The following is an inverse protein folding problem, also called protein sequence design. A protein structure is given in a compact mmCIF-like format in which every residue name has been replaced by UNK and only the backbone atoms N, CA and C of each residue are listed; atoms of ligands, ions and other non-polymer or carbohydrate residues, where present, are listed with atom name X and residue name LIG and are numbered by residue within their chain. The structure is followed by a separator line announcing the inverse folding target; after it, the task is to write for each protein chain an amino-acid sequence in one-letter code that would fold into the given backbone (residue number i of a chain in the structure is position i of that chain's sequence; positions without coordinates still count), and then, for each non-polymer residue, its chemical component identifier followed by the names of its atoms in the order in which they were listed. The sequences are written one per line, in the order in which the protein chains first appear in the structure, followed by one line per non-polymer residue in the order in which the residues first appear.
data_IF_727511800336
#
_entry.id   IF_727511800336
#
_cell.length_a   1.000
_cell.length_b   1.000
_cell.length_c   1.000
_cell.angle_alpha   90.00
_cell.angle_beta   90.00
_cell.angle_gamma   90.00
#
_symmetry.space_group_name_H-M   'P 1'
#
loop_
_entity.id
_entity.type
_entity.pdbx_description
1 polymer ?
#
# COMPACT_ATOMS: atom_id res chain seq x y z
N UNK A 1 1.28 20.03 -9.04
CA UNK A 1 2.70 19.82 -8.38
C UNK A 1 2.46 18.67 -7.17
N UNK A 2 1.30 19.23 -6.13
CA UNK A 2 1.96 18.49 -4.51
C UNK A 2 1.85 16.57 -4.57
N UNK A 3 1.39 15.87 -5.63
CA UNK A 3 1.42 14.20 -5.49
C UNK A 3 2.52 13.68 -6.13
N UNK A 4 3.71 14.39 -6.66
CA UNK A 4 4.95 14.00 -6.73
C UNK A 4 6.01 14.19 -5.63
N UNK A 5 5.70 15.15 -4.44
CA UNK A 5 6.53 15.25 -3.53
C UNK A 5 5.89 14.75 -2.33
N UNK A 6 5.28 14.22 -2.45
CA UNK A 6 4.30 13.40 -1.22
C UNK A 6 5.07 11.53 -1.46
N UNK A 7 5.05 11.06 -2.82
CA UNK A 7 5.22 9.83 -3.06
C UNK A 7 6.51 9.65 -3.10
N UNK A 8 7.54 10.76 -3.30
CA UNK A 8 9.34 10.93 -3.17
C UNK A 8 9.89 10.92 -1.94
N UNK A 9 8.77 11.30 -0.96
CA UNK A 9 9.17 11.02 0.50
C UNK A 9 8.56 10.28 0.93
N UNK A 10 7.53 9.20 0.77
CA UNK A 10 6.86 8.10 1.28
C UNK A 10 7.81 6.82 0.83
N UNK A 11 8.18 6.89 -0.77
CA UNK A 11 9.09 5.91 -0.59
C UNK A 11 11.05 6.12 0.01
N UNK A 12 11.44 7.72 0.60
CA UNK A 12 12.34 7.58 1.08
C UNK A 12 12.52 7.19 2.21
N UNK A 13 11.05 7.48 2.89
CA UNK A 13 10.76 7.36 4.52
C UNK A 13 10.76 5.30 4.56
N UNK A 14 10.52 4.63 3.55
CA UNK A 14 10.08 3.31 3.49
C UNK A 14 11.50 2.85 2.93
N UNK A 15 12.55 3.50 2.69
CA UNK A 15 13.81 2.56 1.98
C UNK A 15 14.36 1.97 2.89
N UNK A 16 14.65 2.55 3.48
CA UNK A 16 15.89 1.78 5.14
C UNK A 16 15.10 0.44 5.75
N UNK A 17 13.78 1.02 6.03
CA UNK A 17 13.19 -0.20 6.90
C UNK A 17 12.96 -1.13 5.88
N UNK A 18 12.63 -1.26 4.55
CA UNK A 18 12.57 -1.85 3.42
C UNK A 18 13.67 -2.77 3.25
N UNK A 19 15.00 -1.75 3.12
CA UNK A 19 16.30 -2.48 3.11
C UNK A 19 16.70 -3.77 4.19
N UNK A 20 16.24 -3.33 5.36
CA UNK A 20 16.32 -4.01 6.59
C UNK A 20 15.46 -5.24 6.67
N UNK A 21 14.08 -5.55 6.02
CA UNK A 21 13.86 -6.12 5.85
C UNK A 21 14.21 -7.42 5.06
N UNK A 22 14.62 -6.77 3.62
CA UNK A 22 15.23 -7.83 2.78
C UNK A 22 16.65 -7.96 3.29
N UNK A 23 17.48 -7.95 4.13
CA UNK A 23 18.89 -7.92 4.82
C UNK A 23 18.53 -9.27 5.39
N UNK A 24 17.22 -8.85 6.12
CA UNK A 24 17.02 -10.22 7.69
C UNK A 24 16.31 -11.24 6.69
N UNK A 25 15.81 -11.01 5.91
CA UNK A 25 15.25 -12.79 4.79
C UNK A 25 16.52 -12.80 4.14
N UNK A 26 17.14 -12.88 3.75
CA UNK A 26 18.30 -13.36 3.42
C UNK A 26 19.00 -13.95 4.17
N UNK A 27 19.48 -13.07 5.28
CA UNK A 27 19.83 -13.43 6.42
C UNK A 27 19.67 -14.78 7.00
N UNK A 28 17.92 -14.88 7.14
CA UNK A 28 17.34 -16.11 7.20
C UNK A 28 17.21 -17.48 5.84
N UNK A 29 18.40 -17.37 5.01
CA UNK A 29 18.38 -18.22 3.90
C UNK A 29 17.96 -18.10 2.81
N UNK A 30 17.24 -17.32 2.84
CA UNK A 30 16.23 -16.67 1.41
C UNK A 30 17.00 -16.21 0.19
N UNK A 31 16.70 -17.00 -0.80
CA UNK A 31 17.58 -15.75 -1.53
C UNK A 31 17.09 -14.87 -2.27
N UNK A 32 17.87 -13.67 -2.74
CA UNK A 32 17.51 -12.17 -3.17
C UNK A 32 15.92 -12.68 -4.09
N UNK A 33 15.71 -13.79 -5.13
CA UNK A 33 14.70 -13.77 -6.10
C UNK A 33 13.66 -13.81 -5.02
N UNK A 34 13.26 -15.06 -4.38
CA UNK A 34 12.67 -15.55 -3.28
C UNK A 34 11.90 -14.43 -2.66
N UNK A 35 12.79 -13.26 -2.10
CA UNK A 35 12.41 -12.36 -1.09
C UNK A 35 11.79 -11.35 -1.93
N UNK A 36 12.12 -11.22 -3.54
CA UNK A 36 11.47 -10.16 -3.89
C UNK A 36 10.25 -10.73 -4.78
N UNK A 37 10.27 -11.97 -4.99
CA UNK A 37 9.22 -12.49 -5.50
C UNK A 37 7.70 -12.48 -3.81
N UNK A 38 8.05 -12.76 -2.97
CA UNK A 38 7.23 -12.84 -1.76
C UNK A 38 6.67 -11.57 -1.58
N UNK A 39 7.87 -9.92 -1.11
CA UNK A 39 8.09 -9.19 -1.71
C UNK A 39 6.35 -8.12 -2.38
N UNK A 40 6.80 -9.09 -3.41
CA UNK A 40 5.52 -8.15 -4.79
C UNK A 40 4.18 -8.80 -4.10
N UNK A 41 4.57 -9.83 -3.74
CA UNK A 41 3.01 -10.48 -3.49
C UNK A 41 1.92 -10.08 -2.35
N UNK A 42 3.22 -9.58 -0.88
CA UNK A 42 2.57 -9.14 -0.43
C UNK A 42 2.05 -7.71 -0.63
N UNK A 43 2.70 -6.60 -1.66
CA UNK A 43 2.63 -5.67 -1.92
C UNK A 43 1.48 -5.82 -2.78
N UNK A 44 1.21 -6.48 -3.66
CA UNK A 44 -0.27 -6.85 -4.31
C UNK A 44 -1.43 -7.01 -3.24
N UNK A 45 -1.39 -7.71 -2.37
CA UNK A 45 -1.95 -8.28 -1.44
C UNK A 45 -2.96 -6.86 -1.09
N UNK A 46 -1.33 -5.78 -0.34
CA UNK A 46 -1.89 -4.85 -0.01
C UNK A 46 -2.58 -3.70 -0.57
N UNK A 47 -2.14 -3.79 -1.94
CA UNK A 47 -2.76 -2.73 -2.55
C UNK A 47 -4.20 -3.26 -3.01
N UNK A 48 -4.95 -4.43 -3.14
CA UNK A 48 -6.32 -4.95 -3.28
C UNK A 48 -6.78 -4.31 -2.07
N UNK A 49 -6.07 -4.83 -0.92
CA UNK A 49 -7.13 -4.61 0.63
C UNK A 49 -7.04 -2.83 0.70
N UNK A 50 -6.35 -2.18 0.61
CA UNK A 50 -6.25 -0.47 0.43
C UNK A 50 -7.11 0.30 -0.42
N UNK A 51 -6.81 -0.71 -1.71
CA UNK A 51 -8.05 -0.50 -2.98
C UNK A 51 -9.62 -0.27 -3.05
N UNK A 52 -10.07 -1.97 -2.06
CA UNK A 52 -11.48 -1.80 -1.97
C UNK A 52 -11.92 -1.35 -0.69
N UNK A 53 -10.70 -0.97 0.58
CA UNK A 53 -11.78 0.03 1.40
C UNK A 53 -11.90 1.74 0.95
N UNK A 54 -10.89 1.92 0.07
CA UNK A 54 -11.50 3.04 -0.83
C UNK A 54 -12.49 2.92 -1.50
N UNK A 55 -12.62 2.27 -2.50
CA UNK A 55 -14.05 2.07 -2.86
C UNK A 55 -15.49 1.72 -1.81
N UNK A 56 -15.26 1.49 -0.71
CA UNK A 56 -15.96 1.13 0.09
C UNK A 56 -16.28 2.37 0.78
N UNK A 57 -15.36 3.39 1.51
CA UNK A 57 -15.91 4.24 2.15
C UNK A 57 -16.50 5.61 1.29
N UNK A 58 -16.11 5.29 -0.33
CA UNK A 58 -16.22 6.25 -1.60
C UNK A 58 -18.13 5.47 -1.71
N UNK A 59 -18.28 4.67 -1.20
CA UNK A 59 -19.83 4.07 -1.83
C UNK A 59 -20.73 4.76 -0.42
N UNK A 60 -20.20 4.51 0.87
CA UNK A 60 -20.70 5.03 2.01
C UNK A 60 -21.14 6.81 2.17
N UNK A 61 -20.04 7.16 1.78
CA UNK A 61 -19.83 8.95 1.66
C UNK A 61 -20.97 9.54 0.27
N UNK A 62 -21.15 8.45 -0.79
CA UNK A 62 -22.25 8.82 -1.49
C UNK A 62 -23.48 8.30 -0.97
N UNK A 63 -23.45 7.59 -0.52
CA UNK A 63 -25.18 6.86 0.02
C UNK A 63 -25.25 8.21 0.77
N UNK A 64 -24.61 8.49 2.07
CA UNK A 64 -25.29 9.50 2.63
C UNK A 64 -25.35 10.58 2.04
N UNK A 65 -24.52 10.98 0.97
CA UNK A 65 -24.73 12.08 0.44
C UNK A 65 -26.55 12.39 -0.37
N UNK A 66 -26.70 11.21 -0.92
CA UNK A 66 -27.84 10.64 -1.24
C UNK A 66 -29.05 10.97 -0.64
N UNK A 67 -29.26 10.52 0.78
CA UNK A 67 -29.93 10.40 1.68
C UNK A 67 -30.06 11.83 2.04
N UNK A 68 -28.96 12.83 2.18
CA UNK A 68 -29.37 13.85 2.53
C UNK A 68 -29.87 14.69 1.49
N UNK A 69 -30.28 14.57 0.78
CA UNK A 69 -30.42 15.55 -0.55
C UNK A 69 -32.32 15.06 -0.81
N UNK A 70 -32.48 13.97 -0.51
CA UNK A 70 -34.09 13.43 -0.23
C UNK A 70 -35.10 13.50 1.06
N UNK A 71 -34.32 15.03 2.29
CA UNK A 71 -35.32 15.29 2.98
C UNK A 71 -35.35 16.90 2.95
#
# INVERSE_FOLDING_TARGET
MANREASETCREALAESFEALVEKAISSGWSEHEVALALTDLAETYLVKVGARVIIEDSIYSQLALERLKN
#
